data_IF_640316326364
#
_entry.id   IF_640316326364
#
_cell.length_a   1.000
_cell.length_b   1.000
_cell.length_c   1.000
_cell.angle_alpha   90.00
_cell.angle_beta   90.00
_cell.angle_gamma   90.00
#
_symmetry.space_group_name_H-M   'P 1'
#
loop_
_entity.id
_entity.type
_entity.pdbx_description
1 polymer ?
#
# COMPACT_ATOMS: atom_id res chain seq x y z
N UNK A 1 2.32 8.54 15.47
CA UNK A 1 1.35 8.80 14.61
C UNK A 1 0.51 7.81 13.63
N UNK A 2 -0.20 7.76 13.00
CA UNK A 2 -0.75 6.50 12.21
C UNK A 2 0.46 5.90 11.54
N UNK A 3 0.27 4.73 11.63
CA UNK A 3 1.55 3.72 10.53
C UNK A 3 1.23 3.60 9.32
N UNK A 4 2.48 3.46 8.03
CA UNK A 4 2.55 2.64 7.15
C UNK A 4 3.05 1.40 6.71
N UNK A 5 3.04 0.65 5.97
CA UNK A 5 3.84 -0.36 5.81
C UNK A 5 3.86 -0.33 4.01
N UNK A 6 5.05 -0.89 3.45
CA UNK A 6 5.42 -1.75 2.47
C UNK A 6 5.76 -2.59 2.29
N UNK A 7 5.14 -3.99 2.00
CA UNK A 7 5.80 -5.50 2.11
C UNK A 7 5.69 -6.00 0.96
N UNK A 8 7.09 -6.32 0.55
CA UNK A 8 7.44 -7.22 -0.43
C UNK A 8 6.72 -8.41 -0.38
N UNK A 9 5.83 -8.97 -1.11
CA UNK A 9 5.03 -10.30 -1.50
C UNK A 9 5.40 -11.00 -1.92
N UNK A 10 6.62 -12.23 -2.01
CA UNK A 10 6.40 -13.90 -3.25
C UNK A 10 5.45 -14.07 -3.35
N UNK A 11 4.42 -14.31 -3.71
CA UNK A 11 3.29 -14.60 -3.96
C UNK A 11 3.67 -15.58 -5.41
N UNK A 12 2.50 -16.02 -5.88
CA UNK A 12 2.33 -16.46 -7.57
C UNK A 12 2.87 -15.41 -8.19
N UNK A 13 2.94 -14.11 -8.13
CA UNK A 13 3.28 -12.88 -8.51
C UNK A 13 3.93 -12.70 -7.53
N UNK A 14 4.83 -11.90 -7.57
CA UNK A 14 6.09 -10.66 -7.24
C UNK A 14 5.24 -9.50 -7.07
N UNK A 15 4.99 -8.71 -6.34
CA UNK A 15 4.11 -7.39 -6.04
C UNK A 15 4.71 -6.89 -4.90
N UNK A 16 4.27 -5.40 -4.00
CA UNK A 16 4.18 -4.67 -3.02
C UNK A 16 3.35 -4.30 -2.44
N UNK A 17 2.86 -4.90 -1.05
CA UNK A 17 1.77 -4.57 -0.60
C UNK A 17 1.88 -3.44 0.09
N UNK A 18 0.95 -1.86 -0.19
CA UNK A 18 0.67 -0.77 0.75
C UNK A 18 -0.25 -1.27 1.47
N UNK A 19 0.14 -0.94 2.84
CA UNK A 19 -0.75 -0.33 3.96
C UNK A 19 -0.96 0.46 4.41
N UNK A 20 -1.91 1.26 4.94
CA UNK A 20 -2.11 2.46 6.04
C UNK A 20 -3.17 1.94 6.87
N UNK A 21 -2.31 2.14 8.24
CA UNK A 21 -3.31 2.18 9.27
C UNK A 21 -4.43 3.26 9.51
N UNK A 22 -5.88 2.88 9.58
CA UNK A 22 -6.69 4.05 9.14
C UNK A 22 -8.14 3.39 10.33
N UNK A 23 -8.83 3.78 11.18
CA UNK A 23 -9.94 3.16 11.57
C UNK A 23 -9.75 1.81 12.21
N UNK A 24 -8.33 1.98 13.21
CA UNK A 24 -8.05 0.57 13.73
C UNK A 24 -8.13 -0.46 12.66
N UNK A 25 -8.06 -0.63 11.55
CA UNK A 25 -7.45 -1.54 10.28
C UNK A 25 -6.24 -1.20 9.44
N UNK A 26 -5.78 -2.00 9.02
CA UNK A 26 -4.54 -1.43 7.92
C UNK A 26 -5.53 -1.81 6.35
N UNK A 27 -5.60 -0.58 5.56
CA UNK A 27 -6.28 -0.52 4.45
C UNK A 27 -5.38 -1.38 3.68
N UNK A 28 -5.40 -1.95 2.65
CA UNK A 28 -4.51 -2.39 1.84
C UNK A 28 -4.84 -2.29 0.40
N UNK A 29 -3.72 -2.09 -0.37
CA UNK A 29 -3.27 -2.26 -2.07
C UNK A 29 -2.35 -2.87 -2.08
N UNK A 30 -2.46 -4.07 -3.37
CA UNK A 30 -1.55 -4.95 -3.97
C UNK A 30 -0.84 -3.36 -5.15
N UNK A 31 -0.04 -3.26 -5.41
CA UNK A 31 0.63 -2.77 -6.37
C UNK A 31 2.14 -3.33 -7.02
N UNK A 32 1.35 -4.21 -8.26
CA UNK A 32 1.97 -4.95 -8.68
C UNK A 32 3.47 -4.74 -9.81
N UNK A 33 3.73 -3.18 -10.07
CA UNK A 33 4.97 -2.81 -10.60
C UNK A 33 5.58 -2.38 -9.06
N UNK A 34 5.32 -1.86 -7.79
CA UNK A 34 6.47 -1.70 -7.00
C UNK A 34 5.52 0.29 -6.94
N UNK A 35 6.12 0.24 -5.74
CA UNK A 35 6.03 2.09 -5.31
C UNK A 35 6.32 3.04 -6.40
N UNK A 36 5.33 3.86 -6.65
CA UNK A 36 6.27 5.21 -7.78
C UNK A 36 7.28 5.90 -6.66
N UNK A 37 8.55 5.92 -7.73
CA UNK A 37 9.58 6.41 -6.92
C UNK A 37 9.50 7.96 -6.97
N UNK A 38 9.37 8.26 -8.47
CA UNK A 38 9.24 9.35 -9.24
C UNK A 38 8.11 10.40 -8.91
N UNK A 39 8.61 11.79 -9.11
CA UNK A 39 7.16 12.52 -8.82
C UNK A 39 6.72 12.44 -10.58
N UNK A 40 5.26 12.37 -10.29
CA UNK A 40 4.78 11.87 -11.72
C UNK A 40 4.22 10.67 -12.11
N UNK A 41 4.55 9.79 -11.35
CA UNK A 41 4.70 8.11 -11.94
C UNK A 41 3.63 8.00 -11.20
N UNK A 42 2.91 6.98 -11.89
CA UNK A 42 1.67 6.05 -11.73
C UNK A 42 1.93 5.13 -11.54
N UNK A 43 1.47 4.10 -10.62
CA UNK A 43 0.98 2.93 -10.46
C UNK A 43 -0.19 2.29 -10.07
N UNK A 44 -1.05 1.03 -10.63
CA UNK A 44 -1.86 0.84 -10.54
C UNK A 44 -1.37 0.24 -9.15
N UNK A 45 -2.41 0.50 -8.44
CA UNK A 45 -2.94 -0.42 -6.85
C UNK A 45 -4.07 -0.74 -6.67
N UNK A 46 -4.08 -1.96 -6.85
CA UNK A 46 -5.40 -3.06 -6.79
C UNK A 46 -5.69 -2.94 -4.93
N UNK A 47 -7.02 -2.68 -4.56
CA UNK A 47 -7.10 -2.38 -3.42
C UNK A 47 -7.82 -3.88 -2.81
N UNK A 48 -7.45 -4.35 -1.44
CA UNK A 48 -7.29 -5.99 -0.97
C UNK A 48 -8.27 -5.95 -0.21
N UNK A 49 -8.45 -6.56 1.07
CA UNK A 49 -9.33 -6.89 2.44
C UNK A 49 -8.47 -6.01 3.44
N UNK A 50 -9.07 -5.31 3.62
CA UNK A 50 -8.93 -4.89 5.06
C UNK A 50 -7.60 -6.16 5.98
N UNK A 51 -6.80 -5.68 6.69
CA UNK A 51 -5.95 -6.51 7.27
C UNK A 51 -5.59 -5.75 9.02
N UNK A 52 -5.49 -6.82 9.86
CA UNK A 52 -5.07 -6.15 11.47
C UNK A 52 -3.87 -5.29 11.46
N UNK A 53 -3.89 -3.77 12.75
CA UNK A 53 -2.77 -3.35 12.12
C UNK A 53 -1.81 -4.11 12.80
N UNK A 54 -1.67 -4.90 13.64
CA UNK A 54 -0.71 -6.00 13.69
C UNK A 54 -0.34 -7.08 12.76
N UNK A 55 -1.04 -7.20 11.62
CA UNK A 55 -0.57 -7.75 10.49
C UNK A 55 0.55 -6.63 9.53
N UNK A 56 0.74 -5.72 9.90
CA UNK A 56 1.45 -4.71 9.34
C UNK A 56 3.10 -4.82 9.91
N UNK A 57 3.25 -5.30 10.93
CA UNK A 57 4.50 -5.72 11.59
C UNK A 57 5.21 -7.62 10.90
N UNK A 58 4.49 -8.10 10.28
CA UNK A 58 4.68 -9.15 9.87
C UNK A 58 5.79 -9.26 8.64
N UNK A 59 6.73 -10.32 9.04
CA UNK A 59 7.64 -10.79 8.50
C UNK A 59 7.33 -12.51 8.06
N UNK A 60 7.92 -13.08 7.56
CA UNK A 60 7.53 -15.11 7.03
C UNK A 60 7.16 -15.62 6.09
N UNK A 61 7.40 -16.65 6.31
CA UNK A 61 6.48 -17.26 5.08
C UNK A 61 4.60 -18.04 5.34
N UNK A 62 4.12 -17.44 4.49
CA UNK A 62 2.02 -17.89 4.62
C UNK A 62 1.98 -19.21 3.48
N UNK A 63 2.39 -20.16 4.46
CA UNK A 63 2.12 -22.05 3.93
C UNK A 63 1.86 -22.46 2.76
N UNK A 64 0.58 -21.64 2.77
CA UNK A 64 -0.96 -22.14 2.25
C UNK A 64 -2.38 -21.02 1.97
N UNK A 65 -3.16 -20.76 1.12
CA UNK A 65 -4.16 -20.36 1.82
C UNK A 65 -3.85 -18.65 0.54
N UNK A 66 -5.32 -18.56 0.85
CA UNK A 66 -4.65 -16.82 0.29
C UNK A 66 -3.73 -15.78 0.96
N UNK A 67 -2.99 -15.40 -0.27
CA UNK A 67 -1.47 -15.15 0.29
C UNK A 67 -0.71 -15.97 0.43
N UNK A 68 -0.75 -16.82 0.36
CA UNK A 68 0.36 -17.62 0.07
C UNK A 68 1.85 -17.29 -0.67
N UNK A 69 3.21 -17.31 0.19
CA UNK A 69 4.35 -16.87 -0.42
C UNK A 69 4.86 -16.27 0.65
N UNK A 70 5.95 -15.76 0.75
CA UNK A 70 7.26 -15.13 1.76
C UNK A 70 6.60 -13.43 1.53
N UNK A 71 6.69 -12.64 3.17
CA UNK A 71 6.41 -11.62 3.26
C UNK A 71 7.99 -10.65 3.44
N UNK A 72 7.83 -9.97 3.09
CA UNK A 72 9.31 -9.19 4.01
C UNK A 72 9.02 -7.44 4.11
N UNK A 73 9.42 -6.58 4.95
CA UNK A 73 9.01 -5.20 5.23
C UNK A 73 10.10 -4.47 4.41
N UNK A 74 9.56 -4.07 3.05
CA UNK A 74 9.85 -3.55 1.85
C UNK A 74 10.42 -2.12 2.51
N UNK A 75 9.61 -1.48 3.01
CA UNK A 75 9.92 0.06 4.25
C UNK A 75 8.61 0.22 4.86
N UNK A 76 8.78 0.99 6.07
CA UNK A 76 7.97 1.19 6.95
C UNK A 76 7.74 2.70 7.88
N UNK A 77 6.81 2.69 8.53
CA UNK A 77 6.91 4.30 9.20
C UNK A 77 6.02 5.13 9.64
N UNK A 78 5.83 6.13 9.89
CA UNK A 78 4.86 7.33 10.19
C UNK A 78 4.02 7.53 8.75
N UNK A 79 2.78 8.15 9.04
CA UNK A 79 2.39 8.61 7.77
C UNK A 79 1.31 10.05 7.68
N UNK A 80 0.91 11.00 7.67
CA UNK A 80 0.01 11.64 7.73
C UNK A 80 -0.95 11.86 6.82
N UNK A 81 -2.23 11.59 7.23
CA UNK A 81 -3.34 11.72 6.39
C UNK A 81 -3.32 13.34 5.93
N UNK A 82 -3.65 13.53 4.81
CA UNK A 82 -3.75 15.04 3.95
C UNK A 82 -5.47 15.43 3.75
N UNK A 83 -6.12 14.16 3.24
CA UNK A 83 -7.19 13.87 2.69
C UNK A 83 -7.57 12.40 2.65
N UNK A 84 -9.40 12.56 2.79
CA UNK A 84 -9.60 11.50 2.32
C UNK A 84 -11.63 11.64 2.01
N UNK A 85 -11.85 10.97 0.75
CA UNK A 85 -13.03 11.25 0.13
C UNK A 85 -13.24 9.87 -0.48
N UNK A 86 -14.62 9.55 -1.11
CA UNK A 86 -14.56 8.25 -1.68
C UNK A 86 -13.61 7.60 -2.07
N UNK A 87 -13.11 8.22 -3.25
CA UNK A 87 -12.36 8.34 -4.40
C UNK A 87 -10.84 9.10 -4.36
N UNK A 88 -10.64 9.35 -3.24
CA UNK A 88 -9.39 9.65 -3.09
C UNK A 88 -8.84 9.91 -1.49
N UNK A 89 -7.49 9.23 -1.89
CA UNK A 89 -6.89 9.26 -0.58
C UNK A 89 -5.46 10.22 -0.66
N UNK A 90 -5.00 11.19 -0.03
CA UNK A 90 -3.81 12.34 0.07
C UNK A 90 -3.45 11.98 1.40
N UNK A 91 -1.96 11.57 1.19
CA UNK A 91 -1.42 11.00 2.71
C UNK A 91 0.43 11.58 2.27
N UNK A 92 1.04 11.80 3.12
CA UNK A 92 2.45 12.20 3.19
C UNK A 92 3.13 10.60 4.01
N UNK A 93 4.31 10.47 3.88
CA UNK A 93 4.74 9.16 4.19
C UNK A 93 6.25 9.68 5.37
N UNK A 94 6.81 9.32 5.83
CA UNK A 94 7.74 9.53 6.54
C UNK A 94 8.89 7.94 6.52
N UNK A 95 8.86 7.31 5.46
CA UNK A 95 9.56 6.20 5.26
C UNK A 95 11.20 6.29 5.35
N UNK A 96 11.72 5.47 4.92
CA UNK A 96 13.51 5.11 4.37
C UNK A 96 13.64 5.38 2.73
N UNK A 97 12.59 4.71 2.05
CA UNK A 97 12.18 4.49 1.04
C UNK A 97 11.00 5.37 0.11
N UNK A 98 9.97 4.91 0.81
CA UNK A 98 8.79 5.83 0.58
C UNK A 98 8.40 6.65 1.11
N UNK A 99 8.63 7.68 0.83
CA UNK A 99 8.93 9.23 1.54
C UNK A 99 8.44 10.59 0.34
N UNK A 100 7.61 11.11 1.15
CA UNK A 100 7.00 12.43 0.59
C UNK A 100 5.15 12.28 -0.01
N UNK A 101 4.74 12.70 -0.50
CA UNK A 101 3.30 13.24 -1.02
C UNK A 101 2.90 11.97 -1.68
N UNK A 102 2.14 11.08 -1.45
CA UNK A 102 1.20 10.34 -2.55
C UNK A 102 -0.38 11.19 -2.41
N UNK A 103 -0.63 10.15 -3.68
CA UNK A 103 -2.33 10.22 -3.93
C UNK A 103 -2.67 8.86 -4.60
N UNK A 104 -4.17 8.74 -3.68
CA UNK A 104 -4.33 6.99 -4.51
C UNK A 104 -5.98 7.80 -4.98
N UNK A 105 -6.11 7.61 -5.72
CA UNK A 105 -6.98 7.37 -6.76
C UNK A 105 -8.01 6.56 -7.34
N UNK A 106 -9.14 6.23 -7.30
CA UNK A 106 -9.74 5.24 -7.72
C UNK A 106 -9.71 5.62 -9.45
N UNK A 107 -9.84 4.07 -9.64
CA UNK A 107 -9.84 4.03 -11.50
C UNK A 107 -10.28 2.92 -11.97
N UNK A 108 -11.74 3.19 -11.90
CA UNK A 108 -12.68 2.13 -12.24
C UNK A 108 -12.60 1.37 -13.57
N UNK A 109 -12.70 2.18 -14.43
CA UNK A 109 -12.06 2.21 -16.15
C UNK A 109 -11.23 0.60 -15.84
N UNK A 110 -10.33 0.08 -14.93
CA UNK A 110 -9.09 -1.17 -14.81
C UNK A 110 -9.98 -2.13 -13.87
N UNK A 111 -11.25 -1.87 -13.48
CA UNK A 111 -12.00 -2.97 -12.21
C UNK A 111 -12.07 -2.36 -11.16
N UNK A 112 -13.44 -2.61 -10.75
CA UNK A 112 -13.67 -1.63 -9.35
C UNK A 112 -12.86 -1.47 -8.01
N UNK A 113 -11.91 -2.45 -7.87
CA UNK A 113 -10.88 -2.17 -6.51
C UNK A 113 -9.95 -1.74 -7.28
N UNK A 114 -9.75 -0.77 -8.41
CA UNK A 114 -9.06 -0.46 -9.26
C UNK A 114 -8.02 1.00 -8.70
N UNK A 115 -7.38 1.25 -8.10
CA UNK A 115 -6.85 2.37 -8.06
C UNK A 115 -5.22 3.12 -8.69
N UNK A 116 -5.09 4.41 -8.89
CA UNK A 116 -3.88 4.67 -9.14
C UNK A 116 -3.31 5.48 -8.00
N UNK A 117 -1.99 4.87 -7.78
CA UNK A 117 -1.08 5.20 -6.86
C UNK A 117 0.32 6.45 -7.71
N UNK A 118 -0.23 8.04 -7.53
CA UNK A 118 0.87 8.68 -7.69
C UNK A 118 1.79 9.32 -6.69
N UNK A 119 3.48 9.39 -7.25
CA UNK A 119 3.92 10.54 -6.08
C UNK A 119 3.55 11.96 -6.67
N UNK A 120 3.79 12.75 -5.65
CA UNK A 120 2.91 13.93 -5.57
C UNK A 120 5.00 15.34 -5.27
N UNK A 121 5.33 14.77 -4.86
CA UNK A 121 6.84 15.22 -4.30
C UNK A 121 7.57 14.34 -3.57
#
# INVERSE_FOLDING_TARGET
MPKFVVQEHFARRYHLDLRLEMNGVAKSWAVPKGIPERNGERRLAIQVEDHSVDYMDFEGIIPEGYGKGEVRIWDGGEYRLLKRSEGELKFETFGKKMRGKFVLVRYPKAGKEAWILIKVS
#
